data_IF_304893733641
#
_entry.id   IF_304893733641
#
_cell.length_a   1.000
_cell.length_b   1.000
_cell.length_c   1.000
_cell.angle_alpha   90.00
_cell.angle_beta   90.00
_cell.angle_gamma   90.00
#
_symmetry.space_group_name_H-M   'P 1'
#
loop_
_entity.id
_entity.type
_entity.pdbx_description
1 polymer ?
#
# COMPACT_ATOMS: atom_id res chain seq x y z
N UNK A 1 27.30 -39.17 21.62
CA UNK A 1 26.25 -38.38 21.73
C UNK A 1 26.26 -37.11 22.18
N UNK A 2 27.08 -36.51 20.98
CA UNK A 2 27.41 -35.35 21.42
C UNK A 2 26.78 -33.81 20.69
N UNK A 3 25.69 -34.18 19.13
CA UNK A 3 25.11 -33.37 18.47
C UNK A 3 23.50 -32.69 18.67
N UNK A 4 23.18 -33.21 19.84
CA UNK A 4 22.37 -32.89 20.22
C UNK A 4 22.07 -31.69 21.33
N UNK A 5 23.51 -31.83 22.02
CA UNK A 5 23.50 -30.62 23.14
C UNK A 5 23.87 -29.58 22.62
N UNK A 6 24.72 -29.45 21.48
CA UNK A 6 25.31 -28.57 20.89
C UNK A 6 23.83 -27.38 19.90
N UNK A 7 23.07 -28.33 19.46
CA UNK A 7 22.08 -27.41 18.76
C UNK A 7 20.92 -27.19 19.56
N UNK A 8 20.79 -27.33 20.67
CA UNK A 8 19.87 -26.81 22.07
C UNK A 8 20.42 -25.54 22.36
N UNK A 9 22.23 -25.57 22.90
CA UNK A 9 22.82 -24.52 23.32
C UNK A 9 22.80 -22.98 22.07
N UNK A 10 23.27 -23.10 21.04
CA UNK A 10 22.92 -22.09 20.14
C UNK A 10 21.23 -21.70 19.90
N UNK A 11 20.23 -22.74 19.82
CA UNK A 11 18.52 -21.93 20.05
C UNK A 11 18.57 -21.21 21.15
N UNK A 12 19.44 -21.89 22.26
CA UNK A 12 19.17 -20.58 23.37
C UNK A 12 19.79 -19.94 23.41
N UNK A 13 20.98 -19.58 22.92
CA UNK A 13 21.88 -17.92 22.62
C UNK A 13 20.82 -17.22 21.76
N UNK A 14 20.56 -17.67 20.89
CA UNK A 14 19.48 -17.21 19.71
C UNK A 14 18.11 -16.38 20.47
N UNK A 15 17.47 -17.33 21.47
CA UNK A 15 15.88 -17.10 22.07
C UNK A 15 16.65 -16.22 22.85
N UNK A 16 17.54 -16.06 23.77
CA UNK A 16 18.39 -14.74 25.19
C UNK A 16 18.82 -13.73 23.95
N UNK A 17 19.61 -14.13 22.89
CA UNK A 17 19.90 -12.83 22.26
C UNK A 17 18.32 -11.99 21.57
N UNK A 18 17.59 -12.58 21.21
CA UNK A 18 16.17 -12.32 20.68
C UNK A 18 15.48 -11.52 22.16
N UNK A 19 15.24 -11.96 23.04
CA UNK A 19 14.90 -11.29 24.28
C UNK A 19 15.71 -10.45 25.03
N UNK A 20 17.33 -10.08 24.88
CA UNK A 20 18.13 -9.15 25.31
C UNK A 20 17.40 -8.11 24.33
N UNK A 21 17.74 -8.51 22.56
CA UNK A 21 17.26 -6.98 21.83
C UNK A 21 15.78 -6.25 22.24
N UNK A 22 14.96 -7.60 22.16
CA UNK A 22 13.35 -6.93 22.73
C UNK A 22 13.09 -5.86 24.18
N UNK A 23 14.46 -6.68 24.91
CA UNK A 23 14.60 -5.93 26.13
C UNK A 23 15.19 -4.68 26.39
N UNK A 24 16.08 -4.57 25.23
CA UNK A 24 17.08 -3.33 24.63
C UNK A 24 15.96 -2.25 24.29
N UNK A 25 14.93 -2.70 22.82
CA UNK A 25 14.31 -1.85 22.40
C UNK A 25 13.90 -1.51 23.31
N UNK A 26 12.90 -2.24 24.20
CA UNK A 26 11.69 -1.75 25.49
C UNK A 26 11.82 -0.72 26.35
N UNK A 27 13.23 -0.87 26.99
CA UNK A 27 14.48 -0.15 27.37
C UNK A 27 14.46 1.21 26.70
N UNK A 28 15.08 1.37 25.69
CA UNK A 28 14.94 2.34 24.52
C UNK A 28 13.59 3.19 24.27
N UNK A 29 12.86 2.38 24.42
CA UNK A 29 10.93 2.96 24.38
C UNK A 29 11.15 3.60 25.49
N UNK A 30 11.40 3.32 26.60
CA UNK A 30 11.47 4.47 28.18
C UNK A 30 12.21 5.09 28.17
N UNK A 31 13.60 4.93 27.12
CA UNK A 31 14.57 5.75 27.13
C UNK A 31 14.44 6.89 26.36
N UNK A 32 13.25 7.88 26.33
CA UNK A 32 12.54 8.80 25.60
C UNK A 32 14.53 9.65 26.32
N UNK A 33 15.00 9.46 25.63
CA UNK A 33 16.56 10.05 25.81
C UNK A 33 16.28 11.31 25.31
N UNK A 34 16.31 12.40 25.79
CA UNK A 34 16.68 13.76 25.86
C UNK A 34 17.57 14.14 24.85
N UNK A 35 17.00 14.89 23.82
CA UNK A 35 17.70 15.98 23.52
C UNK A 35 19.12 15.60 23.08
N UNK A 36 20.31 15.77 22.05
CA UNK A 36 21.16 15.40 21.94
C UNK A 36 22.13 14.52 21.82
N UNK A 37 21.57 13.43 21.04
CA UNK A 37 22.87 12.79 20.18
C UNK A 37 22.47 12.35 19.04
N UNK A 38 24.04 13.07 18.49
CA UNK A 38 24.03 12.65 16.70
C UNK A 38 23.44 11.51 16.32
N UNK A 39 22.38 11.34 16.38
CA UNK A 39 22.11 9.90 15.61
C UNK A 39 22.14 10.14 13.93
N UNK A 40 23.02 9.72 13.52
CA UNK A 40 23.83 9.12 12.25
C UNK A 40 22.03 9.19 11.34
N UNK A 41 22.12 10.22 10.52
CA UNK A 41 20.70 10.44 10.29
C UNK A 41 20.65 9.72 9.12
N UNK A 42 21.75 8.44 8.59
CA UNK A 42 21.90 7.62 7.50
C UNK A 42 20.37 6.26 7.75
N UNK A 43 19.70 6.12 6.52
CA UNK A 43 18.38 5.56 6.89
C UNK A 43 16.97 6.60 7.82
N UNK A 44 17.21 7.81 7.94
CA UNK A 44 15.97 8.34 8.68
C UNK A 44 14.63 8.50 7.32
N UNK A 45 15.30 7.85 5.79
CA UNK A 45 14.49 8.14 4.65
C UNK A 45 13.32 6.58 4.78
N UNK A 46 13.61 5.74 5.72
CA UNK A 46 12.87 4.50 5.99
C UNK A 46 11.46 4.87 6.38
N UNK A 47 11.29 5.92 7.42
CA UNK A 47 10.38 6.15 8.33
C UNK A 47 9.96 7.35 7.12
N UNK A 48 10.26 8.19 6.56
CA UNK A 48 9.76 9.19 5.27
C UNK A 48 9.25 7.98 4.37
N UNK A 49 9.61 6.88 3.87
CA UNK A 49 9.14 5.87 2.36
C UNK A 49 7.53 5.72 3.41
N UNK A 50 8.07 5.06 4.50
CA UNK A 50 7.16 4.32 5.06
C UNK A 50 5.41 5.12 5.56
N UNK A 51 6.01 6.66 6.46
CA UNK A 51 4.70 7.59 6.02
C UNK A 51 4.23 8.04 4.85
N UNK A 52 4.84 7.87 3.72
CA UNK A 52 4.35 7.87 2.59
C UNK A 52 3.51 7.39 2.06
N UNK A 53 3.97 6.09 2.24
CA UNK A 53 3.55 4.59 1.91
C UNK A 53 1.77 4.37 2.59
N UNK A 54 1.87 4.42 4.19
CA UNK A 54 0.45 4.52 4.72
C UNK A 54 -0.42 5.88 4.40
N UNK A 55 0.01 6.99 4.04
CA UNK A 55 -0.83 7.99 3.80
C UNK A 55 -1.36 7.43 2.48
N UNK A 56 -0.70 6.91 1.45
CA UNK A 56 -1.48 6.98 0.08
C UNK A 56 -2.44 5.59 0.13
N UNK A 57 -2.12 4.66 1.01
CA UNK A 57 -2.64 3.84 1.84
C UNK A 57 -4.43 4.11 2.30
N UNK A 58 -3.92 4.62 3.03
CA UNK A 58 -5.41 5.47 4.05
C UNK A 58 -5.73 6.21 2.80
N UNK A 59 -5.78 6.94 1.66
CA UNK A 59 -6.32 7.62 0.47
C UNK A 59 -6.90 6.87 -0.24
N UNK A 60 -6.47 5.31 -0.51
CA UNK A 60 -6.97 4.32 -1.08
C UNK A 60 -8.45 3.73 -0.57
N UNK A 61 -7.77 3.71 0.44
CA UNK A 61 -9.17 3.02 1.33
C UNK A 61 -10.16 4.13 1.87
N UNK A 62 -10.09 5.19 1.95
CA UNK A 62 -11.30 6.24 2.08
C UNK A 62 -11.88 6.16 0.73
N UNK A 63 -11.11 6.05 -0.67
CA UNK A 63 -11.45 6.24 -1.75
C UNK A 63 -12.42 5.37 -2.28
N UNK A 64 -11.87 4.24 -1.88
CA UNK A 64 -12.72 2.75 -2.09
C UNK A 64 -14.13 2.65 -1.09
N UNK A 65 -13.90 3.19 -0.07
CA UNK A 65 -14.84 3.58 0.25
C UNK A 65 -16.23 4.10 -0.05
N UNK A 66 -15.92 5.35 -0.14
CA UNK A 66 -16.80 5.99 -0.88
C UNK A 66 -17.31 5.96 -2.18
N UNK A 67 -16.51 5.42 -3.17
CA UNK A 67 -16.90 4.46 -3.87
C UNK A 67 -17.85 3.39 -4.14
N UNK A 68 -17.22 2.56 -3.15
CA UNK A 68 -18.29 1.45 -2.99
C UNK A 68 -19.72 2.21 -2.11
N UNK A 69 -19.59 3.21 -1.55
CA UNK A 69 -20.90 3.82 -1.20
C UNK A 69 -21.72 5.04 -2.52
N UNK A 70 -21.17 5.44 -3.34
CA UNK A 70 -21.00 5.75 -4.49
C UNK A 70 -21.98 4.84 -5.62
N UNK A 71 -21.44 3.63 -5.83
CA UNK A 71 -22.23 2.23 -6.28
C UNK A 71 -23.23 2.24 -5.78
N UNK A 72 -23.51 1.64 -4.58
CA UNK A 72 -24.82 1.58 -3.82
C UNK A 72 -25.85 2.79 -4.16
N UNK A 73 -25.68 3.75 -4.29
CA UNK A 73 -26.58 5.18 -4.56
C UNK A 73 -26.62 4.95 -5.83
N UNK A 74 -25.78 4.93 -6.93
CA UNK A 74 -25.62 4.51 -7.89
C UNK A 74 -26.53 3.26 -8.92
N UNK A 75 -26.70 2.17 -7.98
CA UNK A 75 -27.74 1.29 -8.41
C UNK A 75 -29.04 1.43 -7.99
N UNK A 76 -28.92 2.29 -6.36
CA UNK A 76 -30.71 2.56 -6.31
C UNK A 76 -30.97 3.49 -7.69
N UNK A 77 -30.18 5.22 -8.12
CA UNK A 77 -30.43 5.60 -9.10
C UNK A 77 -30.90 5.24 -11.00
N UNK A 78 -30.02 4.12 -10.74
CA UNK A 78 -30.08 3.11 -11.80
C UNK A 78 -31.66 2.31 -12.24
N UNK A 79 -31.70 1.73 -10.94
CA UNK A 79 -32.92 1.16 -10.70
C UNK A 79 -33.92 2.10 -10.66
N UNK A 80 -34.67 2.85 -10.14
CA UNK A 80 -35.60 4.21 -10.79
C UNK A 80 -34.84 4.30 -12.30
N UNK A 81 -33.90 5.08 -12.87
CA UNK A 81 -34.27 4.98 -14.19
C UNK A 81 -34.43 4.05 -14.75
N UNK A 82 -34.33 3.01 -14.53
CA UNK A 82 -35.05 1.87 -15.73
C UNK A 82 -36.23 1.84 -15.53
N UNK A 83 -36.84 2.12 -14.34
CA UNK A 83 -38.33 1.83 -14.43
C UNK A 83 -39.05 3.26 -15.01
N UNK A 84 -37.89 4.44 -14.88
CA UNK A 84 -38.66 5.58 -15.77
C UNK A 84 -38.32 5.37 -17.18
N UNK A 85 -37.44 4.69 -17.98
CA UNK A 85 -37.22 4.54 -19.39
C UNK A 85 -38.20 3.41 -19.30
N UNK A 86 -38.68 1.94 -19.01
CA UNK A 86 -39.42 1.42 -19.04
C UNK A 86 -40.85 1.65 -19.14
N UNK A 87 -41.05 2.92 -18.23
CA UNK A 87 -42.74 3.89 -18.78
C UNK A 87 -42.69 4.49 -19.34
N UNK A 88 -41.72 5.08 -19.84
CA UNK A 88 -41.36 6.25 -21.25
C UNK A 88 -41.63 5.29 -22.68
N UNK A 89 -41.00 4.26 -22.68
CA UNK A 89 -40.96 3.18 -23.40
C UNK A 89 -42.26 2.41 -23.94
N UNK A 90 -43.39 2.33 -22.77
CA UNK A 90 -44.74 1.80 -22.92
C UNK A 90 -45.61 3.10 -23.42
N UNK A 91 -45.38 3.91 -22.44
CA UNK A 91 -46.07 5.07 -23.09
C UNK A 91 -46.14 5.47 -24.92
N UNK A 92 -44.82 5.53 -25.22
CA UNK A 92 -44.35 5.69 -26.42
C UNK A 92 -44.05 4.31 -27.39
N UNK A 93 -44.92 3.23 -26.94
CA UNK A 93 -45.00 2.00 -27.66
C UNK A 93 -43.32 1.60 -28.37
N UNK A 94 -42.29 1.96 -27.75
CA UNK A 94 -40.91 1.66 -28.28
C UNK A 94 -40.56 0.64 -27.68
N UNK A 95 -40.13 -0.48 -29.03
CA UNK A 95 -39.77 -2.26 -29.21
C UNK A 95 -38.55 -2.02 -28.60
N UNK A 96 -38.36 -1.78 -27.08
CA UNK A 96 -36.80 -2.35 -27.09
C UNK A 96 -35.27 -1.55 -27.41
N UNK A 97 -34.73 -0.51 -26.35
CA UNK A 97 -33.50 -0.36 -26.83
C UNK A 97 -32.54 -0.90 -25.59
N UNK A 98 -31.56 -1.89 -25.83
CA UNK A 98 -30.61 -2.39 -24.72
C UNK A 98 -30.55 -1.76 -23.35
N UNK A 99 -31.15 -1.90 -22.43
CA UNK A 99 -30.93 -0.93 -20.99
C UNK A 99 -29.65 -0.10 -21.17
N UNK A 100 -29.58 1.06 -20.69
CA UNK A 100 -29.08 1.45 -20.75
C UNK A 100 -27.96 1.52 -18.81
N UNK A 101 -29.02 0.81 -18.29
CA UNK A 101 -28.99 0.67 -17.18
C UNK A 101 -27.74 -0.18 -16.96
N UNK A 102 -27.62 -1.56 -17.90
CA UNK A 102 -27.08 -2.80 -18.27
C UNK A 102 -25.19 -2.64 -18.41
N UNK A 103 -25.47 -1.74 -19.25
CA UNK A 103 -24.20 -1.20 -20.33
C UNK A 103 -23.26 -0.60 -18.82
N UNK A 104 -23.92 0.36 -17.48
CA UNK A 104 -23.81 1.10 -16.89
C UNK A 104 -23.16 0.30 -15.80
N UNK A 105 -23.86 -1.16 -15.15
CA UNK A 105 -23.44 -2.25 -14.25
C UNK A 105 -22.52 -2.95 -14.39
N UNK A 106 -22.16 -3.36 -15.62
CA UNK A 106 -21.47 -4.65 -16.05
C UNK A 106 -19.98 -4.08 -16.60
N UNK A 107 -19.91 -2.77 -16.42
CA UNK A 107 -18.11 -1.68 -16.17
C UNK A 107 -18.11 -1.78 -15.18
N UNK A 108 -19.25 -1.44 -14.41
CA UNK A 108 -18.77 -0.86 -12.62
C UNK A 108 -17.49 -1.94 -11.96
N UNK A 109 -18.18 -2.99 -11.73
CA UNK A 109 -17.49 -4.12 -10.92
C UNK A 109 -16.27 -5.02 -11.35
N UNK A 110 -16.03 -5.37 -12.44
CA UNK A 110 -14.72 -6.17 -12.82
C UNK A 110 -13.40 -4.88 -13.04
N UNK A 111 -13.65 -3.69 -13.90
CA UNK A 111 -12.21 -3.08 -14.03
C UNK A 111 -11.53 -2.47 -13.03
N UNK A 112 -12.60 -1.85 -12.19
CA UNK A 112 -12.18 -0.84 -11.13
C UNK A 112 -11.50 -1.61 -9.96
N UNK A 113 -12.38 -2.27 -8.94
CA UNK A 113 -12.41 -3.08 -8.26
C UNK A 113 -10.57 -4.27 -8.24
N UNK A 114 -11.20 -4.78 -9.45
CA UNK A 114 -9.27 -5.32 -9.42
C UNK A 114 -7.71 -4.20 -9.51
N UNK A 115 -8.48 -3.21 -9.99
CA UNK A 115 -7.41 -2.36 -9.98
C UNK A 115 -7.02 -1.99 -8.57
N UNK A 116 -7.95 -1.71 -7.62
CA UNK A 116 -8.03 -1.17 -6.52
C UNK A 116 -7.21 -2.33 -5.35
N UNK A 117 -7.55 -3.59 -5.34
CA UNK A 117 -7.26 -4.55 -4.63
C UNK A 117 -5.65 -4.62 -4.85
N UNK A 118 -5.25 -4.81 -6.64
CA UNK A 118 -3.60 -4.68 -6.86
C UNK A 118 -2.73 -3.73 -6.32
N UNK A 119 -3.43 -2.63 -6.31
CA UNK A 119 -2.33 -1.22 -5.86
C UNK A 119 -2.39 -1.21 -4.23
N UNK A 120 -3.20 -1.58 -3.67
CA UNK A 120 -3.58 -2.20 -2.15
C UNK A 120 -2.57 -3.06 -1.40
N UNK A 121 -2.69 -4.22 -2.07
CA UNK A 121 -1.42 -5.58 -2.07
C UNK A 121 -0.05 -4.79 -2.12
N UNK A 122 0.18 -4.69 -3.34
CA UNK A 122 1.48 -3.34 -3.05
C UNK A 122 1.84 -2.83 -2.29
N UNK A 123 1.29 -1.91 -2.48
CA UNK A 123 1.24 -1.16 -0.98
C UNK A 123 1.50 -1.66 0.48
N UNK A 124 0.90 -3.02 0.75
CA UNK A 124 1.07 -3.65 1.76
C UNK A 124 2.11 -4.79 1.76
N UNK A 125 2.87 -4.61 0.51
CA UNK A 125 3.85 -5.62 0.61
C UNK A 125 4.95 -4.71 0.71
N UNK A 126 5.38 -3.09 0.38
CA UNK A 126 6.25 -2.08 0.92
C UNK A 126 6.00 -1.98 2.42
N UNK A 127 4.86 -2.25 3.22
CA UNK A 127 5.03 -1.78 4.63
C UNK A 127 5.77 -3.39 5.46
N UNK A 128 5.67 -4.68 4.52
CA UNK A 128 6.01 -5.87 5.29
C UNK A 128 8.16 -5.29 4.76
N UNK A 129 8.29 -5.07 3.95
CA UNK A 129 9.52 -4.55 3.66
C UNK A 129 10.14 -3.35 4.28
N UNK A 130 9.59 -2.28 3.96
CA UNK A 130 9.98 -1.82 4.96
C UNK A 130 10.30 -1.54 6.59
N UNK A 131 9.49 -2.81 7.26
CA UNK A 131 9.35 -3.18 7.99
C UNK A 131 10.54 -4.19 8.76
N UNK A 132 11.38 -4.77 7.73
CA UNK A 132 12.32 -5.38 7.84
C UNK A 132 13.66 -4.26 7.69
N UNK A 133 13.55 -3.67 6.58
CA UNK A 133 14.34 -2.62 6.49
C UNK A 133 14.74 -1.65 7.51
N UNK A 134 13.64 -1.69 8.78
CA UNK A 134 13.74 -0.93 10.04
C UNK A 134 14.07 -2.29 11.11
N UNK A 135 14.02 -3.25 10.95
CA UNK A 135 14.89 -4.28 11.95
C UNK A 135 16.28 -4.13 11.48
N UNK A 136 16.32 -4.29 10.05
CA UNK A 136 18.29 -4.62 10.10
C UNK A 136 18.89 -2.86 10.01
N UNK A 137 18.26 -2.04 10.00
CA UNK A 137 18.46 -0.84 10.66
C UNK A 137 18.77 -0.59 12.27
N UNK A 138 17.90 -1.65 13.11
CA UNK A 138 18.01 -1.86 14.23
C UNK A 138 19.22 -2.52 14.69
N UNK A 139 19.61 -3.55 13.92
CA UNK A 139 20.52 -4.57 14.01
C UNK A 139 22.04 -3.51 13.80
N UNK A 140 21.94 -2.76 12.84
CA UNK A 140 23.05 -1.94 12.31
C UNK A 140 23.49 -1.14 13.40
N UNK A 141 22.49 -0.29 14.26
CA UNK A 141 23.18 0.50 15.24
C UNK A 141 23.23 -0.43 16.28
N UNK A 142 22.85 -1.53 16.42
CA UNK A 142 23.14 -2.28 17.55
C UNK A 142 24.49 -2.97 17.24
N UNK A 143 25.18 -3.54 16.22
CA UNK A 143 26.39 -3.63 16.50
C UNK A 143 27.58 -2.49 15.73
N UNK A 144 26.85 -1.65 15.72
CA UNK A 144 27.69 -0.24 15.22
C UNK A 144 28.50 0.05 16.78
N UNK A 145 27.75 -0.10 18.07
CA UNK A 145 27.75 0.45 19.13
C UNK A 145 28.97 -1.10 19.84
N UNK A 146 28.37 -2.20 19.57
CA UNK A 146 29.15 -2.66 19.82
C UNK A 146 31.12 -2.57 19.14
N UNK A 147 31.02 -2.60 18.06
CA UNK A 147 31.96 -2.15 17.42
C UNK A 147 32.33 -1.00 18.05
N UNK A 148 31.91 -0.14 18.67
CA UNK A 148 32.64 1.12 18.80
C UNK A 148 33.00 1.07 20.31
N UNK A 149 32.33 -0.08 21.09
CA UNK A 149 33.02 -0.52 22.41
C UNK A 149 33.99 -1.44 22.82
N UNK A 150 34.15 -2.08 21.17
CA UNK A 150 35.15 -3.16 21.03
C UNK A 150 36.67 -2.55 21.69
N UNK A 151 37.16 -3.01 23.16
CA UNK A 151 38.58 -2.30 23.43
C UNK A 151 39.59 -3.92 22.92
N UNK A 152 39.41 -4.79 22.29
CA UNK A 152 39.82 -6.16 21.84
C UNK A 152 40.06 -5.63 20.36
N UNK A 153 41.56 -5.70 20.11
CA UNK A 153 41.92 -5.56 18.26
C UNK A 153 41.22 -6.63 17.68
N UNK A 154 41.17 -7.78 17.74
CA UNK A 154 40.64 -9.03 17.64
C UNK A 154 38.74 -9.07 17.26
N UNK A 155 38.50 -8.66 18.46
CA UNK A 155 37.49 -8.25 18.28
C UNK A 155 36.86 -7.42 17.61
N UNK A 156 37.20 -6.23 17.69
CA UNK A 156 36.98 -4.85 17.08
C UNK A 156 36.77 -5.22 15.38
N UNK A 157 37.71 -5.83 15.01
CA UNK A 157 37.73 -6.03 13.22
C UNK A 157 36.52 -7.10 13.12
N UNK A 158 36.45 -8.33 14.14
CA UNK A 158 34.97 -9.23 14.04
C UNK A 158 33.54 -8.18 13.41
N UNK A 159 33.87 -7.51 14.93
CA UNK A 159 32.15 -6.33 15.11
C UNK A 159 32.37 -5.29 13.55
N UNK A 160 33.58 -5.09 13.39
CA UNK A 160 33.87 -4.04 11.68
C UNK A 160 32.73 -4.73 10.51
N UNK A 161 34.26 -5.91 10.43
CA UNK A 161 32.61 -7.04 9.55
C UNK A 161 31.48 -7.22 9.35
N UNK A 162 30.99 -6.88 10.69
CA UNK A 162 29.25 -6.89 10.54
C UNK A 162 28.54 -5.70 10.54
N UNK A 163 29.31 -4.83 10.92
CA UNK A 163 29.10 -3.49 10.92
C UNK A 163 29.09 -2.96 9.18
N UNK A 164 29.86 -3.28 8.60
CA UNK A 164 30.46 -2.63 7.44
C UNK A 164 28.95 -4.07 6.16
N UNK A 165 28.81 -5.08 6.65
CA UNK A 165 27.81 -6.24 6.28
C UNK A 165 26.05 -5.12 6.24
N UNK A 166 25.89 -4.90 7.58
CA UNK A 166 24.15 -4.35 7.63
C UNK A 166 24.12 -3.05 6.96
N UNK A 167 25.86 -2.55 6.95
CA UNK A 167 25.49 -1.37 6.59
C UNK A 167 25.13 -1.15 4.35
N UNK A 168 25.78 -2.18 4.34
CA UNK A 168 25.86 -2.41 2.48
C UNK A 168 24.08 -3.15 2.68
N UNK A 169 24.00 -4.12 3.26
CA UNK A 169 22.51 -4.29 3.16
C UNK A 169 21.52 -3.68 3.18
N UNK A 170 21.76 -2.61 3.99
CA UNK A 170 20.57 -1.47 4.41
C UNK A 170 20.65 -0.28 3.31
N UNK A 171 21.93 -0.02 3.22
CA UNK A 171 21.63 1.03 1.72
C UNK A 171 21.37 0.76 0.57
N UNK A 172 21.74 -0.55 0.47
CA UNK A 172 21.02 -1.41 -0.96
C UNK A 172 19.25 -1.44 -0.82
N UNK A 173 19.06 -2.33 0.33
CA UNK A 173 17.57 -1.92 0.64
C UNK A 173 16.55 -0.73 0.97
N UNK A 174 17.16 0.10 0.89
CA UNK A 174 16.75 1.61 1.04
C UNK A 174 16.65 1.99 0.06
N UNK A 175 17.73 2.06 -1.25
CA UNK A 175 17.91 2.39 -2.51
C UNK A 175 17.05 2.01 -3.38
N UNK A 176 16.43 0.72 -3.17
CA UNK A 176 15.58 -0.18 -3.63
C UNK A 176 14.27 -0.04 -3.38
N UNK A 177 13.86 0.43 -2.10
CA UNK A 177 13.03 1.07 -1.23
C UNK A 177 12.40 2.12 -2.13
N UNK A 178 13.64 3.62 -2.00
CA UNK A 178 13.00 4.34 -2.42
C UNK A 178 12.74 4.65 -3.92
N UNK A 179 13.47 3.97 -4.94
CA UNK A 179 13.07 3.76 -6.62
C UNK A 179 11.70 3.18 -6.42
N UNK A 180 11.69 2.01 -5.83
CA UNK A 180 10.34 1.10 -6.08
C UNK A 180 8.99 1.97 -5.49
N UNK A 181 9.24 2.66 -4.22
CA UNK A 181 8.48 2.68 -3.55
C UNK A 181 7.64 4.31 -4.12
N UNK A 182 8.30 5.23 -4.79
CA UNK A 182 8.19 6.35 -5.36
C UNK A 182 7.83 6.29 -6.93
N UNK A 183 8.17 4.97 -7.79
CA UNK A 183 7.58 5.03 -8.84
C UNK A 183 5.87 4.14 -8.36
N UNK A 184 5.87 3.63 -7.68
CA UNK A 184 4.56 3.05 -7.37
C UNK A 184 3.48 3.95 -7.67
N UNK A 185 4.22 4.89 -6.32
CA UNK A 185 2.98 6.20 -5.95
C UNK A 185 2.64 6.83 -6.70
N UNK A 186 4.20 6.94 -8.23
CA UNK A 186 3.04 7.58 -9.36
C UNK A 186 2.72 6.67 -9.92
N UNK A 187 2.34 5.64 -10.34
CA UNK A 187 1.82 4.85 -11.26
C UNK A 187 0.65 4.61 -10.54
N UNK A 188 0.10 4.31 -9.18
CA UNK A 188 -1.41 4.36 -8.78
C UNK A 188 -1.83 5.31 -8.86
N UNK A 189 -1.28 6.48 -8.81
CA UNK A 189 -2.29 8.10 -9.06
C UNK A 189 -2.37 8.28 -10.65
N UNK A 190 -1.74 7.73 -11.46
CA UNK A 190 -2.09 7.56 -12.66
C UNK A 190 -3.32 6.65 -12.98
N UNK A 191 -3.33 5.47 -12.92
CA UNK A 191 -3.83 4.44 -13.00
C UNK A 191 -5.24 4.63 -12.11
N UNK A 192 -5.43 5.53 -10.97
CA UNK A 192 -6.54 6.26 -10.37
C UNK A 192 -7.21 6.70 -11.45
N UNK A 193 -6.65 7.77 -11.97
CA UNK A 193 -6.81 9.04 -12.96
C UNK A 193 -7.64 8.29 -13.93
N UNK A 194 -6.93 7.39 -14.66
CA UNK A 194 -7.36 6.33 -15.81
C UNK A 194 -9.08 6.00 -15.92
N UNK A 195 -8.57 5.14 -14.24
CA UNK A 195 -10.30 4.56 -13.93
C UNK A 195 -10.61 5.39 -14.04
N UNK A 196 -11.02 6.62 -13.32
CA UNK A 196 -11.97 6.94 -13.15
C UNK A 196 -12.63 7.85 -14.20
N UNK A 197 -11.52 8.32 -15.26
CA UNK A 197 -11.53 8.75 -16.57
C UNK A 197 -12.42 7.97 -17.58
N UNK A 198 -12.01 7.01 -18.09
CA UNK A 198 -12.78 6.07 -18.63
C UNK A 198 -14.55 5.51 -17.84
N UNK A 199 -14.72 5.74 -16.79
CA UNK A 199 -15.92 5.44 -15.75
C UNK A 199 -16.89 6.62 -16.15
N UNK A 200 -16.19 7.78 -15.95
CA UNK A 200 -17.25 9.16 -16.73
C UNK A 200 -17.07 9.51 -18.20
N UNK A 201 -16.26 8.93 -19.02
CA UNK A 201 -16.59 8.68 -20.38
C UNK A 201 -17.39 7.85 -20.51
N UNK A 202 -17.75 6.50 -19.82
CA UNK A 202 -19.31 5.51 -20.15
C UNK A 202 -19.96 6.08 -19.98
N UNK A 203 -20.14 6.79 -18.95
CA UNK A 203 -21.35 7.50 -17.84
C UNK A 203 -21.97 8.60 -19.20
N UNK A 204 -21.10 9.39 -19.71
CA UNK A 204 -21.59 10.65 -20.47
C UNK A 204 -22.17 9.93 -22.05
N UNK A 205 -21.25 8.74 -21.98
CA UNK A 205 -22.06 7.71 -23.83
C UNK A 205 -23.31 6.96 -23.32
N UNK A 206 -23.75 7.15 -22.39
CA UNK A 206 -24.72 6.13 -22.05
C UNK A 206 -25.75 7.27 -22.05
N UNK A 207 -25.16 8.52 -21.26
CA UNK A 207 -26.63 9.55 -20.82
C UNK A 207 -26.77 10.46 -22.19
N UNK A 208 -25.66 10.06 -23.35
CA UNK A 208 -26.39 10.68 -24.62
C UNK A 208 -26.89 9.68 -25.67
N UNK A 209 -26.54 7.92 -25.35
CA UNK A 209 -27.88 7.74 -26.08
C UNK A 209 -29.24 7.74 -25.68
N UNK A 210 -29.43 8.05 -24.37
CA UNK A 210 -30.40 7.88 -23.67
C UNK A 210 -31.47 9.50 -24.36
N UNK A 211 -30.78 10.16 -24.26
CA UNK A 211 -31.15 11.59 -24.93
C UNK A 211 -30.78 11.76 -26.04
N UNK A 212 -30.41 10.96 -26.93
CA UNK A 212 -30.38 11.04 -28.61
C UNK A 212 -31.48 10.09 -28.93
N UNK A 213 -31.98 9.13 -27.94
CA UNK A 213 -33.69 8.29 -28.58
C UNK A 213 -34.64 9.45 -27.76
N UNK A 214 -34.67 10.25 -27.03
CA UNK A 214 -35.86 10.44 -26.45
C UNK A 214 -36.19 12.15 -26.84
N UNK A 215 -35.53 12.97 -27.05
CA UNK A 215 -35.72 14.32 -28.03
C UNK A 215 -36.42 13.96 -29.52
N UNK A 216 -35.48 13.27 -30.21
CA UNK A 216 -36.45 13.24 -31.54
C UNK A 216 -37.52 13.00 -31.68
N UNK A 217 -38.08 11.98 -30.55
CA UNK A 217 -39.66 11.38 -30.44
C UNK A 217 -40.44 12.45 -29.75
N UNK A 218 -39.82 13.29 -28.68
CA UNK A 218 -40.42 14.05 -28.49
C UNK A 218 -40.79 15.45 -29.47
N UNK A 219 -40.15 15.48 -30.74
CA UNK A 219 -40.28 16.54 -31.59
C UNK A 219 -40.62 16.07 -32.49
N UNK A 220 -41.06 14.78 -32.77
CA UNK A 220 -41.97 14.26 -33.71
C UNK A 220 -43.63 14.18 -33.50
#
# INVERSE_FOLDING_TARGET
MSGQAVSVLDGAKESVGRTLRKTLIKTRGRLKISSKRNYDCSFDEIDTLGTQVKSQLNRFNHVSKLWNKYEEKSADAAAASKSLEEAIMVSCGIKQVQSTTEITRQFFVDDSQETFEDMKKKLEQFLKELKDADNLRQNYFAFKIMYEKANDYKKKENEKQIVDKYQLQLSQMTERLQREISRQLSDNEARMYDCMMRYYQKKLESLAAVVGVIIPFLLS
#
